data_IF_800468238754
#
_entry.id   IF_800468238754
#
_cell.length_a   1.000
_cell.length_b   1.000
_cell.length_c   1.000
_cell.angle_alpha   90.00
_cell.angle_beta   90.00
_cell.angle_gamma   90.00
#
_symmetry.space_group_name_H-M   'P 1'
#
loop_
_entity.id
_entity.type
_entity.pdbx_description
1 polymer ?
#
# COMPACT_ATOMS: atom_id res chain seq x y z
N UNK A 1 -26.07 31.73 42.66
CA UNK A 1 -25.14 31.40 41.81
C UNK A 1 -25.21 30.08 40.73
N UNK A 2 -24.60 30.99 39.65
CA UNK A 2 -24.42 29.88 38.17
C UNK A 2 -23.06 29.09 38.20
N UNK A 3 -23.71 28.06 38.61
CA UNK A 3 -22.61 26.51 38.53
C UNK A 3 -21.49 26.93 37.30
N UNK A 4 -19.92 27.31 37.49
CA UNK A 4 -19.14 27.43 36.44
C UNK A 4 -18.82 26.51 35.39
N UNK A 5 -19.87 25.03 35.53
CA UNK A 5 -19.40 23.91 35.19
C UNK A 5 -20.09 24.11 33.66
N UNK A 6 -19.21 24.50 32.63
CA UNK A 6 -19.23 24.58 31.16
C UNK A 6 -20.18 23.08 30.87
N UNK A 7 -20.78 22.56 29.98
CA UNK A 7 -21.59 21.26 29.00
C UNK A 7 -20.26 20.65 29.15
N UNK A 8 -20.20 19.29 29.56
CA UNK A 8 -18.91 18.26 29.85
C UNK A 8 -19.26 17.77 27.61
N UNK A 9 -18.30 18.39 26.83
CA UNK A 9 -18.29 18.18 25.21
C UNK A 9 -18.42 19.06 25.02
N UNK A 10 -17.52 20.27 25.24
CA UNK A 10 -17.47 21.45 24.43
C UNK A 10 -16.05 21.57 23.21
N UNK A 11 -16.47 22.04 22.03
CA UNK A 11 -15.02 21.81 21.05
C UNK A 11 -13.55 21.97 21.86
N UNK A 12 -13.80 22.91 22.78
CA UNK A 12 -12.10 22.98 23.23
C UNK A 12 -11.60 21.94 24.36
N UNK A 13 -12.29 21.31 24.35
CA UNK A 13 -11.77 20.13 25.31
C UNK A 13 -11.49 19.22 24.46
N UNK A 14 -11.85 18.69 22.92
CA UNK A 14 -11.97 18.10 21.92
C UNK A 14 -9.97 19.00 21.54
N UNK A 15 -10.10 20.43 21.74
CA UNK A 15 -8.83 20.66 20.96
C UNK A 15 -7.64 20.73 22.48
N UNK A 16 -8.08 20.84 23.54
CA UNK A 16 -7.05 20.25 24.75
C UNK A 16 -7.03 18.98 24.94
N UNK A 17 -7.62 18.17 24.65
CA UNK A 17 -7.03 16.45 24.37
C UNK A 17 -6.22 16.35 23.37
N UNK A 18 -6.69 16.81 22.11
CA UNK A 18 -5.83 16.56 20.67
C UNK A 18 -4.33 17.37 20.82
N UNK A 19 -4.23 18.47 21.77
CA UNK A 19 -2.88 19.15 21.86
C UNK A 19 -1.96 18.30 23.06
N UNK A 20 -2.55 18.05 24.39
CA UNK A 20 -2.10 17.26 25.26
C UNK A 20 -1.52 16.26 24.58
N UNK A 21 -1.88 15.13 23.88
CA UNK A 21 -1.66 14.07 23.07
C UNK A 21 -0.58 14.45 22.54
N UNK A 22 -0.81 15.43 21.70
CA UNK A 22 0.95 16.32 20.87
C UNK A 22 2.08 16.42 21.95
N UNK A 23 1.63 16.77 22.97
CA UNK A 23 2.95 17.47 23.81
C UNK A 23 3.45 16.03 24.74
N UNK A 24 3.03 14.89 24.81
CA UNK A 24 3.75 13.75 25.01
C UNK A 24 4.04 12.79 24.05
N UNK A 25 3.31 12.65 22.69
CA UNK A 25 4.49 12.71 21.71
C UNK A 25 5.96 12.64 21.41
N UNK A 26 5.70 14.23 21.52
CA UNK A 26 7.28 14.63 21.16
C UNK A 26 8.22 14.05 22.50
N UNK A 27 7.81 14.02 23.58
CA UNK A 27 8.19 13.49 24.86
C UNK A 27 8.73 11.90 24.34
N UNK A 28 7.62 11.21 24.40
CA UNK A 28 7.85 10.24 23.27
C UNK A 28 8.86 9.80 22.22
N UNK A 29 8.90 10.64 21.44
CA UNK A 29 9.59 10.28 20.53
C UNK A 29 11.18 10.58 20.65
N UNK A 30 11.60 11.82 21.56
CA UNK A 30 12.70 11.77 22.28
C UNK A 30 13.02 10.93 23.30
N UNK A 31 12.26 9.49 23.88
CA UNK A 31 12.84 8.68 24.42
C UNK A 31 13.30 7.09 23.76
N UNK A 32 12.51 7.26 22.83
CA UNK A 32 12.13 6.38 21.80
C UNK A 32 13.50 6.33 20.58
N UNK A 33 14.77 5.86 20.55
CA UNK A 33 15.44 6.07 19.42
C UNK A 33 15.32 5.66 18.64
N UNK A 34 15.06 6.54 17.36
CA UNK A 34 14.52 6.62 16.46
C UNK A 34 14.45 5.20 15.57
N UNK A 35 13.74 4.67 15.77
CA UNK A 35 13.33 3.91 14.17
C UNK A 35 14.05 4.28 12.93
N UNK A 36 14.62 5.09 12.51
CA UNK A 36 14.09 5.99 11.13
C UNK A 36 15.59 5.35 10.12
N UNK A 37 16.58 4.50 10.78
CA UNK A 37 17.26 3.67 10.62
C UNK A 37 16.83 2.88 8.87
N UNK A 38 15.08 3.00 8.96
CA UNK A 38 14.14 1.79 7.98
C UNK A 38 13.98 3.14 7.00
N UNK A 39 13.82 4.47 7.15
CA UNK A 39 13.60 5.32 6.55
C UNK A 39 14.18 5.55 5.67
N UNK A 40 15.64 5.64 5.52
CA UNK A 40 16.71 6.07 5.02
C UNK A 40 16.58 4.77 3.82
N UNK A 41 16.59 5.08 2.40
CA UNK A 41 17.14 4.07 1.35
C UNK A 41 17.73 3.26 1.13
N UNK A 42 18.85 3.69 2.28
CA UNK A 42 20.02 2.96 1.92
C UNK A 42 20.04 1.39 2.33
N UNK A 43 19.55 0.56 1.20
CA UNK A 43 19.64 -0.94 1.37
C UNK A 43 20.52 -1.42 2.10
N UNK A 44 20.19 -2.16 3.46
CA UNK A 44 21.12 -2.62 4.16
C UNK A 44 21.39 -3.94 3.79
N UNK A 45 22.07 -4.84 3.82
CA UNK A 45 22.36 -6.02 3.76
C UNK A 45 21.43 -7.15 4.53
N UNK A 46 20.60 -6.36 5.62
CA UNK A 46 19.66 -7.08 6.29
C UNK A 46 18.39 -7.26 5.69
N UNK A 47 17.84 -5.83 4.44
CA UNK A 47 17.05 -5.65 4.12
C UNK A 47 17.05 -6.85 2.37
N UNK A 48 18.05 -7.27 2.38
CA UNK A 48 18.37 -7.65 0.88
C UNK A 48 18.40 -9.37 1.28
N UNK A 49 18.87 -9.85 2.58
CA UNK A 49 18.76 -11.42 3.39
C UNK A 49 17.81 -12.09 2.75
N UNK A 50 16.52 -11.61 2.77
CA UNK A 50 15.40 -12.39 2.46
C UNK A 50 15.26 -12.45 0.81
N UNK A 51 15.89 -12.02 0.39
CA UNK A 51 15.54 -11.80 -1.14
C UNK A 51 16.50 -12.42 -1.46
N UNK A 52 17.47 -12.35 -1.27
CA UNK A 52 18.54 -12.77 -1.80
C UNK A 52 18.86 -14.44 -1.33
N UNK A 53 18.54 -14.99 -0.57
CA UNK A 53 17.90 -15.86 0.09
C UNK A 53 16.66 -16.65 -0.42
N UNK A 54 16.15 -16.37 -0.93
CA UNK A 54 14.79 -16.43 -1.97
C UNK A 54 15.07 -17.09 -3.62
N UNK A 55 16.15 -15.74 -4.01
CA UNK A 55 17.09 -15.71 -5.24
C UNK A 55 17.79 -16.89 -5.32
N UNK A 56 18.81 -17.26 -4.23
CA UNK A 56 19.66 -18.07 -5.04
C UNK A 56 19.20 -19.60 -4.43
N UNK A 57 18.33 -19.85 -3.84
CA UNK A 57 17.49 -20.84 -3.98
C UNK A 57 16.71 -21.31 -5.18
N UNK A 58 16.18 -20.21 -5.41
CA UNK A 58 15.85 -20.51 -7.20
C UNK A 58 16.73 -20.75 -8.29
N UNK A 59 18.05 -20.05 -8.08
CA UNK A 59 18.91 -20.36 -8.68
C UNK A 59 19.81 -21.68 -8.60
N UNK A 60 20.04 -21.83 -7.63
CA UNK A 60 20.68 -23.27 -7.04
C UNK A 60 20.31 -24.65 -7.23
N UNK A 61 19.09 -24.35 -7.02
CA UNK A 61 18.23 -26.03 -6.39
C UNK A 61 18.20 -26.34 -8.15
N UNK A 62 17.57 -25.73 -9.17
CA UNK A 62 17.47 -26.29 -10.78
C UNK A 62 18.75 -26.03 -11.74
N UNK A 63 19.91 -25.35 -10.85
CA UNK A 63 21.23 -25.76 -11.20
C UNK A 63 21.82 -26.76 -10.95
N UNK A 64 21.37 -27.16 -9.86
CA UNK A 64 22.15 -28.67 -8.95
C UNK A 64 20.77 -29.60 -9.43
N UNK A 65 20.37 -29.58 -9.68
CA UNK A 65 19.35 -30.63 -10.94
C UNK A 65 19.60 -30.84 -12.13
N UNK A 66 20.40 -29.78 -12.89
CA UNK A 66 20.43 -29.64 -14.13
C UNK A 66 21.88 -30.39 -13.98
N UNK A 67 22.78 -29.77 -13.24
CA UNK A 67 24.07 -30.58 -12.97
C UNK A 67 23.75 -32.24 -13.20
N UNK A 68 22.75 -33.06 -12.03
CA UNK A 68 22.34 -33.78 -11.54
C UNK A 68 21.73 -35.05 -13.04
N UNK A 69 20.79 -33.82 -13.80
CA UNK A 69 20.30 -34.22 -15.14
C UNK A 69 21.69 -34.59 -16.17
N UNK A 70 22.84 -33.98 -16.19
CA UNK A 70 23.86 -33.61 -17.30
C UNK A 70 24.55 -34.83 -16.71
N UNK A 71 24.80 -35.73 -15.49
CA UNK A 71 25.36 -36.62 -14.97
C UNK A 71 24.99 -38.09 -15.73
N UNK A 72 22.95 -38.13 -15.13
CA UNK A 72 22.73 -39.14 -15.70
C UNK A 72 22.41 -39.38 -16.78
N UNK A 73 22.39 -38.22 -17.96
CA UNK A 73 22.26 -38.68 -18.98
C UNK A 73 23.47 -38.74 -20.29
N UNK A 74 25.04 -38.40 -19.02
CA UNK A 74 26.26 -38.93 -19.34
C UNK A 74 26.29 -40.52 -19.16
N UNK A 75 25.64 -40.90 -18.12
CA UNK A 75 25.89 -42.57 -17.82
C UNK A 75 24.68 -42.83 -18.81
N UNK A 76 23.72 -42.67 -18.77
CA UNK A 76 22.71 -43.41 -20.07
C UNK A 76 23.27 -43.46 -21.26
N UNK A 77 24.25 -42.65 -21.68
CA UNK A 77 24.76 -42.46 -23.06
C UNK A 77 25.83 -43.70 -22.84
N UNK A 78 26.58 -44.27 -22.16
CA UNK A 78 27.40 -45.28 -21.68
C UNK A 78 26.70 -46.85 -21.65
N UNK A 79 25.24 -46.66 -21.47
CA UNK A 79 24.18 -47.73 -21.62
C UNK A 79 23.28 -47.94 -22.44
N UNK A 80 23.12 -49.19 -22.84
CA UNK A 80 22.08 -49.66 -24.00
C UNK A 80 20.59 -48.72 -23.36
N UNK A 81 20.54 -47.71 -24.27
CA UNK A 81 18.64 -47.20 -24.90
C UNK A 81 17.99 -48.08 -24.16
N UNK A 82 17.31 -47.22 -22.79
CA UNK A 82 16.30 -48.08 -22.33
C UNK A 82 14.53 -46.66 -21.80
N UNK A 83 14.03 -47.15 -22.55
CA UNK A 83 12.64 -45.72 -22.14
C UNK A 83 12.06 -45.31 -20.98
N UNK A 84 12.91 -46.19 -19.84
CA UNK A 84 12.52 -45.67 -18.84
C UNK A 84 13.37 -44.49 -18.42
N UNK A 85 14.89 -44.69 -18.91
CA UNK A 85 15.69 -43.29 -18.59
C UNK A 85 15.27 -42.34 -19.36
N UNK A 86 14.97 -42.41 -20.74
CA UNK A 86 14.55 -41.63 -21.67
C UNK A 86 13.27 -40.78 -20.93
N UNK A 87 12.40 -41.51 -20.16
CA UNK A 87 11.17 -40.57 -20.28
C UNK A 87 11.76 -39.84 -18.12
N UNK A 88 12.21 -40.39 -17.41
CA UNK A 88 12.81 -39.96 -16.07
C UNK A 88 13.49 -38.64 -16.71
N UNK A 89 14.95 -38.71 -17.75
CA UNK A 89 15.29 -37.32 -18.32
C UNK A 89 14.74 -36.96 -18.80
N UNK A 90 13.59 -36.76 -19.12
CA UNK A 90 12.51 -35.89 -20.10
C UNK A 90 11.71 -34.92 -18.63
N UNK A 91 11.16 -35.77 -18.14
CA UNK A 91 10.33 -35.40 -16.92
C UNK A 91 11.72 -34.17 -15.82
N UNK A 92 12.64 -34.91 -15.61
CA UNK A 92 13.52 -33.97 -14.95
C UNK A 92 14.15 -32.83 -15.68
N UNK A 93 14.30 -32.92 -16.88
CA UNK A 93 13.95 -31.64 -18.00
C UNK A 93 12.87 -30.81 -17.71
N UNK A 94 11.90 -31.34 -17.51
CA UNK A 94 10.63 -30.35 -17.90
C UNK A 94 10.65 -29.40 -16.89
N UNK A 95 10.77 -30.11 -15.48
CA UNK A 95 11.06 -30.07 -14.21
C UNK A 95 11.59 -29.03 -13.97
N UNK A 96 13.33 -28.95 -14.33
CA UNK A 96 14.36 -28.01 -14.28
C UNK A 96 13.71 -26.63 -14.64
N UNK A 97 13.05 -26.96 -16.14
CA UNK A 97 12.58 -25.58 -16.59
C UNK A 97 11.72 -24.26 -15.97
N UNK A 98 10.28 -25.38 -15.57
CA UNK A 98 9.86 -24.82 -14.59
C UNK A 98 9.87 -24.13 -13.39
N UNK A 99 11.17 -25.15 -13.17
CA UNK A 99 11.79 -24.36 -11.97
C UNK A 99 12.42 -23.13 -12.11
N UNK A 100 13.37 -22.93 -13.61
CA UNK A 100 13.66 -21.59 -13.68
C UNK A 100 12.29 -20.36 -14.15
N UNK A 101 11.82 -20.86 -14.95
CA UNK A 101 10.32 -19.50 -15.11
C UNK A 101 9.81 -19.62 -13.39
N UNK A 102 9.45 -20.25 -12.73
CA UNK A 102 9.02 -19.70 -11.74
C UNK A 102 9.97 -18.95 -11.02
N UNK A 103 11.55 -19.97 -10.74
CA UNK A 103 12.31 -18.79 -10.04
C UNK A 103 12.18 -17.30 -10.79
N UNK A 104 12.40 -16.95 -12.55
CA UNK A 104 12.38 -15.73 -12.95
C UNK A 104 11.02 -15.17 -12.72
N UNK A 105 9.91 -15.63 -12.77
CA UNK A 105 8.63 -14.90 -12.13
C UNK A 105 8.94 -14.51 -10.76
N UNK A 106 9.48 -15.14 -9.68
CA UNK A 106 9.28 -15.11 -8.24
C UNK A 106 10.43 -13.54 -8.14
N UNK A 107 11.33 -12.78 -8.89
CA UNK A 107 11.84 -11.92 -9.18
C UNK A 107 10.93 -10.35 -9.14
N UNK A 108 10.34 -11.09 -10.24
CA UNK A 108 9.18 -9.64 -10.44
C UNK A 108 7.94 -9.94 -9.73
N UNK A 109 7.70 -10.68 -8.71
CA UNK A 109 6.66 -10.91 -7.40
C UNK A 109 7.56 -9.78 -6.53
N UNK A 110 6.60 -8.52 -6.34
CA UNK A 110 6.16 -7.74 -5.40
C UNK A 110 6.77 -7.95 -3.67
N UNK A 111 7.67 -7.75 -2.97
CA UNK A 111 8.18 -7.69 -1.51
C UNK A 111 7.46 -6.76 -0.50
N UNK A 112 6.82 -6.82 0.45
CA UNK A 112 6.33 -6.16 1.46
C UNK A 112 7.58 -6.29 1.71
N UNK A 113 7.89 -4.87 2.24
CA UNK A 113 9.25 -4.83 3.33
C UNK A 113 8.48 -3.29 4.23
N UNK A 114 8.22 -3.71 5.23
CA UNK A 114 7.59 -2.66 6.78
C UNK A 114 8.83 -2.06 7.02
N UNK A 115 8.32 -0.66 6.55
CA UNK A 115 8.88 0.33 7.03
C UNK A 115 8.70 1.07 8.39
N UNK A 116 7.32 0.91 8.55
CA UNK A 116 7.26 1.68 10.06
C UNK A 116 5.65 0.74 10.69
N UNK A 117 5.64 1.00 11.84
CA UNK A 117 4.55 0.02 13.04
C UNK A 117 4.11 1.07 13.98
N UNK A 118 3.31 1.27 14.25
CA UNK A 118 2.92 1.52 15.92
C UNK A 118 1.50 1.11 16.01
N UNK A 119 1.27 0.95 16.95
CA UNK A 119 -0.04 0.55 17.87
C UNK A 119 0.10 0.41 19.36
N UNK A 120 -1.17 1.23 19.62
CA UNK A 120 -1.64 1.36 20.93
C UNK A 120 -3.20 0.02 21.46
N UNK A 121 -2.50 0.16 22.79
CA UNK A 121 -4.29 -0.73 23.48
C UNK A 121 -4.83 0.09 24.44
N UNK A 122 -5.73 0.55 24.10
CA UNK A 122 -6.40 1.02 25.08
C UNK A 122 -7.46 0.19 25.91
N UNK A 123 -7.10 0.15 27.27
CA UNK A 123 -8.12 -0.49 28.50
C UNK A 123 -9.62 -0.26 28.26
N UNK A 124 -10.46 -1.41 28.32
CA UNK A 124 -11.63 -1.21 28.33
C UNK A 124 -12.90 -0.23 27.46
N UNK A 125 -11.94 0.14 26.25
CA UNK A 125 -12.58 1.05 25.03
C UNK A 125 -12.60 0.06 23.71
N UNK A 126 -13.47 -0.99 23.82
CA UNK A 126 -13.58 -2.10 22.78
C UNK A 126 -14.83 -1.31 22.20
N UNK A 127 -15.88 -1.01 23.15
CA UNK A 127 -17.23 -0.31 22.82
C UNK A 127 -17.18 0.77 21.57
N UNK A 128 -16.13 1.35 21.81
CA UNK A 128 -15.90 2.57 20.77
C UNK A 128 -15.10 2.70 19.76
N UNK A 129 -15.03 0.88 19.37
CA UNK A 129 -14.09 0.85 18.40
C UNK A 129 -14.68 1.34 16.53
N UNK A 130 -15.78 1.26 16.85
CA UNK A 130 -16.42 1.72 15.51
C UNK A 130 -16.83 3.39 15.29
N UNK A 131 -16.82 4.05 16.66
CA UNK A 131 -16.85 5.15 16.96
C UNK A 131 -15.81 5.84 16.27
N UNK A 132 -14.96 5.42 16.91
CA UNK A 132 -13.30 5.98 16.58
C UNK A 132 -12.51 5.90 14.77
N UNK A 133 -13.39 4.75 14.54
CA UNK A 133 -12.76 4.12 13.07
C UNK A 133 -13.75 5.12 12.47
N UNK A 134 -14.99 5.52 12.88
CA UNK A 134 -15.43 6.05 11.05
C UNK A 134 -14.97 7.45 11.27
N UNK A 135 -14.48 8.39 13.05
CA UNK A 135 -13.85 9.06 12.93
C UNK A 135 -12.54 9.92 11.96
N UNK A 136 -11.83 8.35 12.15
CA UNK A 136 -10.35 8.32 11.07
C UNK A 136 -10.98 8.21 9.94
N UNK A 137 -12.11 7.70 9.48
CA UNK A 137 -12.50 7.83 8.37
C UNK A 137 -12.68 9.07 7.34
N UNK A 138 -13.56 9.60 8.79
CA UNK A 138 -13.90 11.04 7.82
C UNK A 138 -13.02 12.27 8.33
N UNK A 139 -11.92 12.05 9.06
CA UNK A 139 -10.83 12.85 9.29
C UNK A 139 -9.91 12.70 8.36
N UNK A 140 -9.37 11.54 7.85
CA UNK A 140 -8.79 11.39 6.42
C UNK A 140 -9.05 11.77 4.98
N UNK A 141 -10.95 11.79 5.14
CA UNK A 141 -11.10 12.28 3.90
C UNK A 141 -11.24 13.93 3.85
N UNK A 142 -11.03 14.85 5.03
CA UNK A 142 -11.05 15.96 5.26
C UNK A 142 -9.71 16.57 5.00
N UNK A 143 -8.66 15.84 5.06
CA UNK A 143 -7.67 16.58 4.91
C UNK A 143 -6.93 16.44 3.75
N UNK A 144 -7.85 15.85 3.01
CA UNK A 144 -7.56 15.88 0.99
C UNK A 144 -5.67 15.83 1.21
N UNK A 145 -5.18 14.91 1.80
CA UNK A 145 -4.34 14.10 1.80
C UNK A 145 -3.30 13.74 0.07
N UNK A 146 -2.25 14.33 -0.48
CA UNK A 146 -1.91 13.63 -1.50
C UNK A 146 -2.01 12.21 -1.33
N UNK A 147 -2.04 11.36 -0.74
CA UNK A 147 -2.24 9.93 -0.36
C UNK A 147 -3.24 9.89 -0.81
N UNK A 148 -3.64 8.48 -1.58
CA UNK A 148 -4.90 8.16 -1.77
C UNK A 148 -5.32 7.15 -0.32
N UNK A 149 -6.94 7.67 -0.29
CA UNK A 149 -7.37 6.80 1.29
C UNK A 149 -8.34 5.93 0.58
N UNK A 150 -8.43 4.89 0.75
CA UNK A 150 -9.51 3.56 0.71
C UNK A 150 -9.75 2.83 1.90
N UNK A 151 -11.39 2.83 2.19
CA UNK A 151 -11.75 2.32 3.24
C UNK A 151 -11.61 0.31 2.76
N UNK A 152 -11.06 -0.09 3.26
CA UNK A 152 -11.01 -2.17 3.08
C UNK A 152 -11.22 -2.89 4.08
N UNK A 153 -11.43 -3.53 3.85
CA UNK A 153 -11.99 -5.08 5.33
C UNK A 153 -10.53 -6.22 4.65
N UNK A 154 -9.90 -6.15 6.18
CA UNK A 154 -8.76 -7.74 5.85
C UNK A 154 -9.40 -8.85 6.92
N UNK A 155 -9.56 -9.66 6.01
CA UNK A 155 -9.84 -10.53 7.22
C UNK A 155 -11.13 -10.68 7.80
N UNK A 156 -11.88 -10.20 7.71
CA UNK A 156 -13.59 -9.08 8.34
C UNK A 156 -13.19 -7.89 9.26
N UNK A 157 -12.06 -7.78 9.18
CA UNK A 157 -11.72 -6.26 10.00
C UNK A 157 -11.50 -5.13 8.60
N UNK A 158 -12.28 -3.92 9.30
CA UNK A 158 -12.53 -2.65 8.61
C UNK A 158 -10.97 -2.26 9.09
N UNK A 159 -10.50 -2.27 7.82
CA UNK A 159 -9.19 -0.78 7.77
C UNK A 159 -9.24 0.22 7.12
N UNK A 160 -8.37 1.11 6.89
CA UNK A 160 -7.91 2.06 5.82
C UNK A 160 -7.24 1.96 5.46
N UNK A 161 -7.20 2.39 3.94
CA UNK A 161 -5.41 2.18 3.47
C UNK A 161 -5.21 3.36 2.64
N UNK A 162 -4.15 3.32 2.85
CA UNK A 162 -3.24 4.48 2.16
C UNK A 162 -2.28 4.46 1.14
N UNK A 163 -2.26 5.23 -0.07
CA UNK A 163 -1.38 4.51 -1.36
C UNK A 163 -0.71 5.82 -1.69
N UNK A 164 0.70 5.93 -2.09
CA UNK A 164 1.37 7.11 -2.14
C UNK A 164 2.44 5.94 -2.96
N UNK A 165 2.81 6.26 -4.11
CA UNK A 165 3.89 5.56 -5.26
C UNK A 165 3.85 4.22 -4.42
N UNK A 166 5.05 4.07 -4.10
CA UNK A 166 5.17 2.17 -3.76
C UNK A 166 4.86 2.18 -2.12
N UNK A 167 4.82 2.84 -1.33
CA UNK A 167 4.65 3.06 -0.46
C UNK A 167 2.66 3.12 -0.01
N UNK A 168 2.62 1.73 0.88
CA UNK A 168 1.50 1.24 1.67
C UNK A 168 1.67 1.55 3.09
N UNK A 169 0.26 2.13 3.05
CA UNK A 169 -0.49 2.42 4.70
C UNK A 169 -0.91 1.33 5.22
N UNK A 170 -1.26 0.90 6.27
CA UNK A 170 -2.57 0.43 6.80
C UNK A 170 -3.15 0.43 8.02
N UNK A 171 -4.36 1.49 8.36
CA UNK A 171 -4.94 1.62 9.76
C UNK A 171 -5.93 1.10 10.29
N UNK A 172 -5.44 0.56 11.08
CA UNK A 172 -6.47 -0.35 12.30
C UNK A 172 -6.98 -0.28 13.20
N UNK A 173 -8.72 -0.42 13.57
CA UNK A 173 -9.25 0.41 14.65
C UNK A 173 -9.85 -0.49 14.93
N UNK A 174 -9.53 -1.71 15.69
CA UNK A 174 -10.43 -2.98 16.34
C UNK A 174 -10.83 -3.17 17.74
N UNK A 175 -12.20 -3.87 17.92
CA UNK A 175 -12.16 -4.05 19.40
C UNK A 175 -11.03 -5.69 19.70
N UNK A 176 -10.72 -5.90 20.47
CA UNK A 176 -9.50 -6.90 20.92
C UNK A 176 -10.01 -7.08 22.43
N UNK A 177 -11.19 -7.72 22.26
CA UNK A 177 -12.36 -7.79 23.51
C UNK A 177 -12.83 -6.89 23.97
N UNK A 178 -12.50 -6.82 25.56
CA UNK A 178 -13.23 -5.27 25.95
C UNK A 178 -11.66 -4.30 25.48
N UNK A 179 -10.83 -4.34 25.29
CA UNK A 179 -9.98 -3.21 24.61
C UNK A 179 -10.10 -2.69 23.56
N UNK A 180 -9.34 -1.85 22.93
CA UNK A 180 -9.33 -1.32 21.64
C UNK A 180 -8.31 -1.19 21.31
N UNK A 181 -7.71 -1.63 20.16
CA UNK A 181 -6.39 -1.74 19.17
C UNK A 181 -6.75 -0.93 17.98
N UNK A 182 -5.91 -0.06 18.24
CA UNK A 182 -5.74 1.57 17.50
C UNK A 182 -4.07 1.03 17.08
N UNK A 183 -3.85 0.70 15.34
CA UNK A 183 -2.49 0.69 15.23
C UNK A 183 -2.20 0.50 13.21
N UNK A 184 -1.57 0.86 13.08
CA UNK A 184 -1.27 1.08 11.88
C UNK A 184 0.44 0.35 11.46
N UNK A 185 0.26 0.25 10.20
CA UNK A 185 1.76 -0.33 9.63
C UNK A 185 1.89 -0.41 8.01
N UNK A 186 2.98 0.31 8.00
CA UNK A 186 3.51 0.80 6.63
C UNK A 186 4.90 0.17 6.07
N UNK A 187 4.30 0.24 4.86
CA UNK A 187 5.33 -1.32 4.36
C UNK A 187 5.56 -0.40 2.86
N UNK A 188 6.57 -0.56 2.11
CA UNK A 188 6.46 -0.76 0.54
C UNK A 188 7.32 -1.74 -0.06
N UNK A 189 6.51 -1.71 -1.19
CA UNK A 189 5.94 -3.03 -2.06
C UNK A 189 6.98 -2.79 -3.16
N UNK A 190 8.14 -3.57 -3.14
CA UNK A 190 9.26 -3.49 -4.14
C UNK A 190 9.28 -4.42 -5.14
N UNK A 191 9.35 -5.05 -6.78
CA UNK A 191 9.66 -6.01 -7.40
C UNK A 191 11.42 -6.43 -6.43
N UNK A 192 11.78 -7.74 -6.84
CA UNK A 192 13.26 -7.86 -6.63
C UNK A 192 14.05 -7.07 -7.66
N UNK A 193 13.27 -7.29 -8.72
CA UNK A 193 14.32 -6.88 -10.56
C UNK A 193 14.45 -5.61 -10.04
N UNK A 194 13.58 -4.67 -9.85
CA UNK A 194 13.78 -3.29 -9.08
C UNK A 194 14.54 -2.83 -8.36
N UNK A 195 14.89 -3.51 -7.10
CA UNK A 195 16.31 -3.55 -6.54
C UNK A 195 17.21 -3.89 -6.67
N UNK A 196 17.81 -4.88 -7.55
CA UNK A 196 18.80 -5.65 -8.04
C UNK A 196 18.77 -4.46 -9.56
N UNK A 197 17.93 -3.71 -10.03
CA UNK A 197 18.68 -2.85 -11.01
C UNK A 197 19.29 -1.64 -10.38
N UNK A 198 18.51 -1.18 -9.10
CA UNK A 198 18.64 0.55 -8.74
C UNK A 198 19.97 -0.50 -8.06
N UNK A 199 20.45 -1.57 -7.27
CA UNK A 199 22.07 -1.97 -6.59
C UNK A 199 22.75 -2.03 -7.76
N UNK A 200 22.48 -2.65 -8.85
CA UNK A 200 23.65 -2.63 -10.25
C UNK A 200 24.02 -0.99 -10.79
N UNK A 201 22.72 -0.35 -11.06
CA UNK A 201 22.76 0.82 -11.20
C UNK A 201 23.75 1.61 -10.18
N UNK A 202 23.58 1.36 -8.75
CA UNK A 202 24.08 2.35 -7.59
C UNK A 202 25.62 1.93 -7.35
N UNK A 203 25.82 0.68 -7.97
CA UNK A 203 27.43 0.05 -8.17
C UNK A 203 28.26 0.16 -9.32
N UNK A 204 27.12 0.74 -10.75
CA UNK A 204 28.36 0.66 -11.86
C UNK A 204 27.74 2.20 -12.35
N UNK A 205 27.26 2.50 -11.78
CA UNK A 205 26.62 4.08 -11.88
C UNK A 205 27.36 5.08 -11.57
N UNK A 206 28.40 5.07 -10.99
CA UNK A 206 29.82 6.05 -10.48
C UNK A 206 29.62 6.66 -11.52
N UNK A 207 29.70 6.28 -13.26
CA UNK A 207 29.56 7.21 -14.13
C UNK A 207 28.63 7.91 -14.54
N UNK A 208 27.41 7.90 -13.81
CA UNK A 208 26.30 8.23 -14.24
C UNK A 208 25.42 9.09 -12.69
N UNK A 209 26.02 10.23 -13.16
CA UNK A 209 24.95 11.28 -11.86
C UNK A 209 23.69 11.14 -11.64
N UNK A 210 22.77 10.81 -10.91
CA UNK A 210 21.22 10.72 -10.56
C UNK A 210 21.29 11.81 -9.61
N UNK A 211 20.12 12.67 -10.29
CA UNK A 211 19.77 13.69 -9.43
C UNK A 211 19.20 13.42 -7.76
N UNK A 212 20.28 13.89 -6.98
CA UNK A 212 19.83 13.48 -5.49
C UNK A 212 18.57 14.35 -4.76
N UNK A 213 18.54 15.10 -5.57
CA UNK A 213 17.17 16.18 -5.19
C UNK A 213 15.80 14.47 -5.34
N UNK A 214 15.56 13.99 -6.33
CA UNK A 214 14.52 13.00 -6.11
C UNK A 214 14.21 12.24 -5.02
N UNK A 215 15.49 11.47 -4.30
CA UNK A 215 15.67 10.91 -3.09
C UNK A 215 15.42 11.58 -2.24
N UNK A 216 15.99 12.75 -1.84
CA UNK A 216 15.17 13.92 -0.43
C UNK A 216 13.80 13.53 -0.76
N UNK A 217 13.42 14.29 -1.99
CA UNK A 217 11.60 14.49 -1.83
C UNK A 217 11.18 13.59 -1.67
N UNK A 218 11.40 12.18 -1.93
CA UNK A 218 10.93 10.96 -1.71
C UNK A 218 10.91 10.41 -0.40
N UNK A 219 11.71 10.59 0.00
CA UNK A 219 12.08 10.41 1.95
C UNK A 219 11.54 11.19 2.44
N UNK A 220 11.30 12.42 2.06
CA UNK A 220 10.12 13.65 2.84
C UNK A 220 8.78 13.11 2.38
N UNK A 221 8.04 12.59 1.25
CA UNK A 221 7.00 12.62 0.98
C UNK A 221 6.37 11.28 1.84
N UNK A 222 7.88 10.08 1.87
CA UNK A 222 7.19 9.08 3.20
C UNK A 222 6.95 9.41 4.51
N UNK A 223 7.67 10.22 4.89
CA UNK A 223 7.59 10.73 6.33
C UNK A 223 6.25 11.39 6.30
N UNK A 224 6.38 12.33 5.64
CA UNK A 224 5.15 12.87 5.69
C UNK A 224 3.70 12.31 5.56
N UNK A 225 3.67 11.10 4.93
CA UNK A 225 2.75 10.39 4.87
C UNK A 225 2.71 9.49 6.22
N UNK A 226 3.59 8.73 7.11
CA UNK A 226 3.93 8.20 8.07
C UNK A 226 3.32 9.13 9.15
N UNK A 227 3.92 10.65 9.29
CA UNK A 227 3.15 11.40 10.16
C UNK A 227 1.58 11.65 10.25
N UNK A 228 1.20 11.81 8.72
CA UNK A 228 -0.22 11.70 8.22
C UNK A 228 -0.89 10.90 8.66
N UNK A 229 -0.85 9.72 9.19
CA UNK A 229 -1.38 8.46 9.51
C UNK A 229 -1.78 8.20 10.66
N UNK A 230 -0.30 8.32 11.22
CA UNK A 230 0.05 8.36 12.97
C UNK A 230 -0.83 9.15 13.68
N UNK A 231 -0.92 10.70 12.71
CA UNK A 231 -1.64 11.88 13.64
C UNK A 231 -3.28 11.22 13.25
N UNK A 232 -4.00 11.05 12.33
CA UNK A 232 -4.98 10.03 12.40
C UNK A 232 -5.19 8.73 13.70
N UNK A 233 -4.19 8.69 13.57
CA UNK A 233 -4.27 7.07 14.83
C UNK A 233 -4.37 7.81 16.14
N UNK A 234 -3.82 9.01 16.29
CA UNK A 234 -4.09 9.49 17.67
C UNK A 234 -5.50 10.22 17.96
N UNK A 235 -5.99 10.96 16.67
CA UNK A 235 -7.85 11.42 16.68
C UNK A 235 -8.52 10.46 16.78
N UNK A 236 -8.21 8.74 16.64
CA UNK A 236 -9.29 7.91 16.92
C UNK A 236 -8.74 7.66 18.09
N UNK A 237 -7.90 7.33 18.97
CA UNK A 237 -7.36 7.27 20.43
C UNK A 237 -7.91 8.33 21.16
N UNK A 238 -8.28 9.64 20.58
CA UNK A 238 -8.56 10.76 21.48
C UNK A 238 -10.33 10.63 21.72
N UNK A 239 -11.05 10.16 20.12
CA UNK A 239 -12.54 9.80 20.32
C UNK A 239 -12.90 8.71 20.77
N UNK A 240 -12.14 7.48 21.56
CA UNK A 240 -12.32 6.85 21.72
C UNK A 240 -12.01 6.94 23.24
N UNK A 241 -10.96 7.86 24.08
CA UNK A 241 -11.38 7.95 25.36
C UNK A 241 -12.82 8.91 25.68
N UNK A 242 -13.05 9.66 24.72
CA UNK A 242 -13.84 10.62 25.38
C UNK A 242 -15.31 10.25 25.46
N UNK A 243 -15.33 8.71 24.42
CA UNK A 243 -16.55 7.95 25.04
C UNK A 243 -16.99 7.64 26.30
N UNK A 244 -18.37 7.38 26.40
CA UNK A 244 -18.41 6.81 28.02
C UNK A 244 -17.74 5.93 28.29
N UNK A 245 -16.88 5.69 29.29
CA UNK A 245 -15.77 4.73 29.57
C UNK A 245 -17.05 3.55 30.40
N UNK A 246 -16.80 2.55 29.40
CA UNK A 246 -18.24 1.08 29.84
C UNK A 246 -17.56 1.11 31.49
N UNK A 247 -19.00 1.39 31.89
CA UNK A 247 -18.88 1.14 33.49
C UNK A 247 -18.22 -0.58 33.78
N UNK A 248 -17.39 -1.33 34.69
CA UNK A 248 -17.20 -2.23 34.70
C UNK A 248 -18.63 -2.78 34.98
N UNK A 249 -19.21 -3.94 34.11
CA UNK A 249 -20.12 -4.51 34.86
C UNK A 249 -20.03 -5.37 36.48
N UNK A 250 -20.76 -4.19 37.09
CA UNK A 250 -20.11 -4.67 38.54
C UNK A 250 -21.37 -6.13 38.49
N UNK A 251 -20.08 -7.13 38.95
CA UNK A 251 -20.49 -8.28 39.17
C UNK A 251 -22.04 -9.07 38.92
N UNK A 252 -22.23 -9.02 37.58
CA UNK A 252 -23.86 -8.73 37.31
C UNK A 252 -24.07 -10.38 36.89
N UNK A 253 -25.06 -10.93 37.01
CA UNK A 253 -25.59 -12.22 36.04
C UNK A 253 -25.15 -12.65 35.17
N UNK A 254 -23.71 -13.42 34.30
CA UNK A 254 -23.28 -13.07 33.12
C UNK A 254 -24.30 -13.42 31.84
N UNK A 255 -24.65 -12.50 31.76
CA UNK A 255 -26.25 -12.36 30.54
C UNK A 255 -25.63 -11.64 29.19
N UNK A 256 -25.01 -11.60 28.44
CA UNK A 256 -24.74 -10.49 27.33
C UNK A 256 -23.44 -11.53 26.59
N UNK A 257 -23.79 -12.58 26.23
CA UNK A 257 -22.65 -13.03 24.90
C UNK A 257 -22.98 -11.73 23.87
N UNK A 258 -21.34 -11.21 23.46
CA UNK A 258 -21.62 -10.83 22.02
C UNK A 258 -22.18 -11.44 21.35
N UNK A 259 -22.97 -11.51 20.59
CA UNK A 259 -23.44 -12.14 19.09
C UNK A 259 -22.54 -11.80 18.44
N UNK A 260 -21.72 -13.09 18.36
CA UNK A 260 -20.94 -12.95 16.91
C UNK A 260 -22.00 -12.85 15.55
N UNK A 261 -21.12 -12.13 14.35
CA UNK A 261 -22.08 -12.17 12.99
C UNK A 261 -22.41 -13.52 13.60
N UNK A 262 -24.08 -13.85 13.15
CA UNK A 262 -24.91 -14.75 12.63
C UNK A 262 -24.04 -15.54 11.75
N UNK A 263 -23.13 -16.50 11.54
CA UNK A 263 -22.83 -17.21 10.42
C UNK A 263 -24.48 -17.79 9.91
N UNK A 264 -24.45 -16.89 8.66
CA UNK A 264 -25.96 -17.17 8.20
C UNK A 264 -25.54 -18.78 7.50
N UNK A 265 -26.15 -20.07 7.94
CA UNK A 265 -25.57 -21.50 7.39
C UNK A 265 -25.58 -21.28 6.02
N UNK A 266 -24.44 -21.79 5.46
CA UNK A 266 -24.56 -21.73 3.98
C UNK A 266 -25.94 -22.36 3.33
N UNK A 267 -26.28 -21.68 2.50
CA UNK A 267 -27.02 -21.35 1.93
C UNK A 267 -26.98 -22.76 0.66
N UNK A 268 -27.16 -24.06 0.71
CA UNK A 268 -26.93 -25.38 0.21
C UNK A 268 -26.21 -25.16 -0.90
N UNK A 269 -25.52 -25.83 -1.10
CA UNK A 269 -24.64 -26.07 -2.46
C UNK A 269 -25.54 -26.00 -3.74
N UNK A 270 -25.96 -24.93 -4.21
CA UNK A 270 -26.68 -25.14 -5.44
C UNK A 270 -25.75 -25.36 -6.83
N UNK A 271 -26.29 -26.01 -7.15
CA UNK A 271 -25.63 -27.47 -8.78
C UNK A 271 -25.07 -26.26 -9.32
N UNK A 272 -23.94 -26.07 -9.84
CA UNK A 272 -23.35 -25.16 -10.30
C UNK A 272 -23.13 -25.93 -12.08
N UNK A 273 -24.57 -25.35 -12.12
CA UNK A 273 -24.25 -25.02 -13.84
C UNK A 273 -25.34 -23.68 -14.36
N UNK A 274 -24.32 -23.61 -15.60
CA UNK A 274 -24.95 -22.87 -16.39
C UNK A 274 -24.81 -20.88 -15.84
N UNK A 275 -23.65 -20.44 -15.94
CA UNK A 275 -22.86 -18.96 -15.76
C UNK A 275 -21.61 -18.88 -16.63
N UNK A 276 -21.94 -19.39 -18.13
CA UNK A 276 -21.19 -18.86 -19.37
C UNK A 276 -21.45 -18.31 -20.44
N UNK A 277 -22.70 -17.65 -19.92
CA UNK A 277 -23.23 -16.75 -21.38
C UNK A 277 -23.57 -15.63 -21.36
N UNK A 278 -22.73 -14.93 -20.28
CA UNK A 278 -22.37 -13.22 -20.70
C UNK A 278 -21.41 -12.57 -20.91
N UNK A 279 -20.92 -13.03 -21.79
CA UNK A 279 -20.01 -12.32 -22.85
C UNK A 279 -20.59 -11.33 -23.83
N UNK A 280 -21.02 -9.94 -22.94
CA UNK A 280 -21.36 -8.70 -23.64
C UNK A 280 -20.57 -8.56 -24.76
N UNK A 281 -21.39 -8.35 -26.07
CA UNK A 281 -20.93 -7.89 -27.20
C UNK A 281 -20.82 -6.22 -27.43
N UNK A 282 -19.66 -6.24 -27.53
CA UNK A 282 -19.37 -4.92 -27.67
C UNK A 282 -19.56 -4.60 -28.90
N UNK A 283 -20.27 -3.74 -29.10
CA UNK A 283 -21.21 -3.68 -30.59
C UNK A 283 -20.55 -2.37 -31.03
N UNK A 284 -19.76 -2.72 -32.03
CA UNK A 284 -19.33 -1.27 -32.95
C UNK A 284 -20.25 -0.71 -33.67
N UNK A 285 -20.83 0.67 -33.02
CA UNK A 285 -21.68 1.35 -34.33
C UNK A 285 -20.57 2.03 -35.68
N UNK A 286 -21.07 0.72 -36.61
CA UNK A 286 -21.58 1.64 -37.87
C UNK A 286 -21.10 2.95 -38.60
N UNK A 287 -20.29 2.93 -39.26
CA UNK A 287 -20.51 4.04 -40.62
C UNK A 287 -21.36 4.02 -41.45
N UNK A 288 -21.95 5.49 -41.39
CA UNK A 288 -22.73 6.07 -42.39
C UNK A 288 -23.15 7.54 -42.47
N UNK A 289 -22.19 8.59 -42.54
CA UNK A 289 -23.51 9.62 -43.86
C UNK A 289 -22.29 10.51 -43.90
N UNK A 290 -22.16 11.01 -45.26
CA UNK A 290 -21.90 12.43 -45.87
C UNK A 290 -23.31 13.18 -45.92
N UNK A 291 -22.46 14.06 -45.13
CA UNK A 291 -22.87 15.90 -45.32
C UNK A 291 -21.88 16.78 -46.08
N UNK A 292 -21.72 17.52 -47.03
CA UNK A 292 -21.53 18.15 -47.77
C UNK A 292 -21.97 19.93 -47.28
N UNK A 293 -20.75 21.07 -47.38
CA UNK A 293 -21.44 21.90 -47.70
C UNK A 293 -21.23 22.84 -46.67
N UNK A 294 -20.90 24.09 -46.96
CA UNK A 294 -21.07 25.77 -46.54
C UNK A 294 -20.33 26.80 -45.27
N UNK A 295 -19.35 26.77 -44.92
CA UNK A 295 -19.01 28.25 -45.67
C UNK A 295 -19.57 29.53 -44.97
N UNK A 296 -18.72 29.87 -43.62
CA UNK A 296 -18.37 31.11 -43.53
C UNK A 296 -17.18 31.97 -43.18
N UNK A 297 -16.37 32.99 -43.37
CA UNK A 297 -15.12 33.43 -43.21
C UNK A 297 -14.71 34.48 -41.92
N UNK A 298 -13.50 33.89 -41.66
CA UNK A 298 -12.78 35.04 -40.52
C UNK A 298 -13.13 36.11 -40.45
N UNK A 299 -13.43 36.86 -39.54
CA UNK A 299 -12.89 38.31 -39.21
C UNK A 299 -11.37 38.33 -37.81
N UNK A 300 -11.10 39.27 -38.32
CA UNK A 300 -9.57 39.83 -37.72
C UNK A 300 -9.78 40.75 -36.87
N UNK A 301 -9.02 40.78 -35.41
CA UNK A 301 -9.27 42.03 -34.54
C UNK A 301 -8.22 43.14 -34.65
N UNK A 302 -8.72 44.15 -34.77
CA UNK A 302 -8.22 45.06 -34.77
C UNK A 302 -6.55 45.61 -34.45
N UNK A 303 -5.82 46.37 -35.12
CA UNK A 303 -4.82 46.84 -34.50
C UNK A 303 -4.68 48.11 -33.84
N UNK A 304 -4.51 48.83 -33.07
CA UNK A 304 -4.57 49.74 -32.18
C UNK A 304 -3.43 49.72 -31.49
N UNK A 305 -2.22 51.40 -31.75
CA UNK A 305 -1.22 51.93 -31.04
C UNK A 305 -0.76 52.33 -30.02
N UNK A 306 0.08 52.34 -29.62
CA UNK A 306 1.05 53.11 -28.39
C UNK A 306 0.41 54.49 -28.11
N UNK A 307 1.10 55.05 -27.29
CA UNK A 307 2.15 54.62 -26.20
C UNK A 307 2.20 55.12 -24.24
N UNK A 308 2.86 55.13 -23.77
CA UNK A 308 4.04 55.90 -23.12
C UNK A 308 4.52 55.31 -22.28
N UNK A 309 6.29 55.49 -22.15
CA UNK A 309 7.49 55.05 -21.73
C UNK A 309 7.29 55.30 -20.02
N UNK A 310 7.80 54.16 -19.38
CA UNK A 310 8.12 54.42 -17.77
C UNK A 310 9.04 53.33 -17.52
N UNK A 311 10.25 53.69 -16.91
CA UNK A 311 11.58 53.17 -16.84
C UNK A 311 11.81 51.49 -16.03
N UNK A 312 12.90 50.97 -16.68
CA UNK A 312 12.98 49.77 -15.78
C UNK A 312 13.04 49.61 -14.71
N UNK A 313 12.76 48.44 -13.90
CA UNK A 313 13.87 47.88 -12.71
C UNK A 313 13.62 46.69 -12.89
N UNK A 314 15.02 46.00 -13.49
CA UNK A 314 14.99 44.68 -13.47
C UNK A 314 14.76 43.68 -12.65
N UNK A 315 14.49 42.99 -12.17
CA UNK A 315 14.80 41.17 -11.45
C UNK A 315 13.47 40.60 -11.57
N UNK A 316 13.63 39.61 -12.60
CA UNK A 316 12.46 38.44 -12.75
C UNK A 316 13.61 37.40 -13.56
N UNK A 317 13.81 36.47 -13.28
CA UNK A 317 13.92 35.20 -13.85
C UNK A 317 12.85 34.26 -13.47
N UNK A 318 12.40 34.54 -15.22
CA UNK A 318 10.80 33.99 -15.29
C UNK A 318 10.93 32.34 -15.59
N UNK A 319 10.68 30.92 -14.78
CA UNK A 319 10.41 29.83 -15.78
C UNK A 319 9.36 29.34 -16.38
N UNK A 320 9.78 29.75 -17.84
CA UNK A 320 8.49 28.84 -18.59
C UNK A 320 8.63 27.87 -18.33
N UNK A 321 7.53 27.31 -17.50
CA UNK A 321 7.14 26.06 -18.19
C UNK A 321 6.12 25.43 -19.25
N UNK A 322 6.86 24.94 -19.94
CA UNK A 322 6.67 24.48 -21.02
C UNK A 322 5.57 23.16 -20.95
N UNK A 323 4.04 23.07 -21.37
CA UNK A 323 3.28 22.38 -20.73
C UNK A 323 3.35 21.10 -22.13
N UNK A 324 3.77 19.98 -21.46
CA UNK A 324 3.44 18.49 -22.55
C UNK A 324 2.35 17.54 -22.02
N UNK A 325 1.50 17.51 -23.00
CA UNK A 325 0.47 16.75 -22.66
C UNK A 325 1.47 15.39 -22.99
N UNK A 326 1.27 14.39 -21.77
CA UNK A 326 1.45 13.80 -21.58
C UNK A 326 0.15 12.94 -21.44
N UNK A 327 -0.12 11.91 -22.61
CA UNK A 327 -1.11 10.52 -22.88
C UNK A 327 -1.65 9.86 -20.86
N UNK A 328 -2.48 10.34 -20.18
CA UNK A 328 -2.80 9.47 -19.26
C UNK A 328 -2.97 8.17 -19.39
N UNK A 329 -1.60 6.93 -19.32
CA UNK A 329 -1.94 5.41 -19.84
C UNK A 329 -2.71 5.18 -18.34
N UNK A 330 -4.09 4.36 -18.88
CA UNK A 330 -4.99 4.36 -17.92
C UNK A 330 -4.67 3.01 -17.16
N UNK A 331 -3.99 3.25 -15.93
CA UNK A 331 -3.49 2.38 -14.97
C UNK A 331 -4.62 0.58 -14.74
N UNK A 332 -4.43 -0.35 -14.91
CA UNK A 332 -5.65 -1.25 -15.03
C UNK A 332 -5.91 -1.67 -13.23
N UNK A 333 -7.07 -1.43 -13.19
CA UNK A 333 -7.49 -1.92 -11.56
C UNK A 333 -7.20 -3.26 -11.13
N UNK A 334 -5.73 -3.15 -10.75
CA UNK A 334 -5.42 -4.29 -10.23
C UNK A 334 -6.26 -5.08 -8.69
N UNK A 335 -7.02 -5.97 -9.11
CA UNK A 335 -7.68 -6.74 -8.48
C UNK A 335 -7.25 -7.20 -6.48
N UNK A 336 -7.17 -6.68 -6.25
CA UNK A 336 -7.03 -6.77 -4.51
C UNK A 336 -7.39 -8.15 -4.20
N UNK A 337 -6.97 -9.62 -4.80
CA UNK A 337 -7.10 -10.66 -4.27
C UNK A 337 -6.34 -11.40 -3.40
N UNK A 338 -6.91 -10.98 -2.02
CA UNK A 338 -6.30 -11.94 -1.22
C UNK A 338 -5.25 -12.27 -0.51
N UNK A 339 -4.43 -11.88 0.12
CA UNK A 339 -3.40 -11.91 1.20
C UNK A 339 -3.57 -11.37 2.43
N UNK A 340 -3.84 -12.60 3.22
CA UNK A 340 -4.11 -12.40 4.51
C UNK A 340 -2.59 -12.89 5.40
N UNK A 341 -2.61 -12.53 6.60
CA UNK A 341 -0.87 -12.14 7.08
C UNK A 341 -0.98 -13.58 6.92
N UNK A 342 0.38 -14.32 7.03
CA UNK A 342 1.36 -15.31 7.32
C UNK A 342 0.60 -15.96 8.56
N UNK A 343 -0.20 -17.26 8.83
CA UNK A 343 -0.18 -18.35 10.24
C UNK A 343 0.71 -17.98 10.87
N UNK A 344 0.71 -17.17 12.18
CA UNK A 344 1.36 -17.18 13.80
C UNK A 344 1.48 -18.68 14.28
N UNK A 345 1.63 -19.19 13.52
CA UNK A 345 1.85 -20.71 14.53
C UNK A 345 3.83 -20.93 14.32
N UNK A 346 4.12 -21.24 16.07
CA UNK A 346 5.18 -21.47 16.13
C UNK A 346 6.47 -20.33 16.23
N UNK A 347 6.33 -19.59 17.55
CA UNK A 347 7.44 -19.52 18.67
C UNK A 347 7.18 -20.35 19.78
#
# INVERSE_FOLDING_TARGET
>A
MSSPHGAPGSDRDLDRAVSGAHADYHREIQQHAEPDGLVDDVVTYRMLAPHLMRTLLFLVAPTVLLLVKVVIDYLASMSTPDGFTDAVSALLGVLIVVLYLAGIASFFAPAKEPIAEHARLLENRGDAAASAYEHVRAAAAARRSPAEVSPSTVAGVPVLLFRQYSERAMLLVQPYGRDLYVGWTMWRSRSTATLLLHFLRDTFGRFAPAPRFSAELRAAATRALRESVHSLSREGVAVALQGPAPQPAGPGPATGAWSAPREEPPTSWGDGRDNRDNRHEVREPGRAAAHQGAGHPADPPPSGALPTAGPAVDTHGAWTGEGRDAPQVGVPADTDEGWGPPPRDRW
#
